data_IF_695054293290
#
_entry.id   IF_695054293290
#
_cell.length_a   1.000
_cell.length_b   1.000
_cell.length_c   1.000
_cell.angle_alpha   90.00
_cell.angle_beta   90.00
_cell.angle_gamma   90.00
#
_symmetry.space_group_name_H-M   'P 1'
#
loop_
_entity.id
_entity.type
_entity.pdbx_description
1 polymer ?
#
# COMPACT_ATOMS: atom_id res chain seq x y z
N UNK A 1 22.38 -33.45 -17.24
CA UNK A 1 22.07 -32.09 -17.78
C UNK A 1 21.08 -32.56 -19.58
N UNK A 2 20.00 -31.74 -19.22
CA UNK A 2 19.02 -31.76 -20.43
C UNK A 2 18.52 -30.70 -20.69
N UNK A 3 19.07 -29.95 -21.56
CA UNK A 3 18.78 -28.78 -22.21
C UNK A 3 17.37 -29.02 -22.92
N UNK A 4 16.44 -28.04 -22.94
CA UNK A 4 15.65 -28.07 -23.53
C UNK A 4 15.50 -27.10 -24.58
N UNK A 5 15.71 -27.15 -25.50
CA UNK A 5 15.59 -26.32 -27.11
C UNK A 5 13.53 -26.58 -27.64
N UNK A 6 12.95 -25.31 -27.67
CA UNK A 6 11.75 -24.99 -27.68
C UNK A 6 11.57 -24.48 -29.20
N UNK A 7 11.28 -25.21 -30.33
CA UNK A 7 10.85 -24.66 -31.51
C UNK A 7 9.67 -24.75 -32.03
N UNK A 8 8.82 -23.48 -32.13
CA UNK A 8 7.58 -23.62 -32.38
C UNK A 8 7.43 -23.64 -33.92
N UNK A 9 6.70 -24.57 -34.26
CA UNK A 9 5.73 -24.75 -35.46
C UNK A 9 4.33 -24.80 -35.42
N UNK A 10 4.22 -23.58 -36.32
CA UNK A 10 2.41 -23.32 -36.94
C UNK A 10 1.51 -24.20 -36.51
N UNK A 11 0.27 -23.88 -36.17
CA UNK A 11 -0.85 -24.66 -36.44
C UNK A 11 -1.66 -25.74 -36.11
N UNK A 12 -2.58 -25.75 -35.17
CA UNK A 12 -3.72 -26.95 -35.00
C UNK A 12 -3.23 -27.46 -33.84
N UNK A 13 -4.70 -28.01 -33.08
CA UNK A 13 -4.60 -28.53 -31.86
C UNK A 13 -3.26 -29.15 -31.21
N UNK A 14 -2.68 -28.37 -30.38
CA UNK A 14 -0.81 -28.82 -30.21
C UNK A 14 -0.99 -30.03 -29.33
N UNK A 15 -1.02 -31.15 -30.08
CA UNK A 15 0.07 -32.51 -29.21
C UNK A 15 1.73 -31.84 -29.71
N UNK A 16 2.38 -31.72 -28.42
CA UNK A 16 3.93 -31.45 -29.34
C UNK A 16 4.68 -33.05 -28.75
N UNK A 17 5.23 -33.58 -29.56
CA UNK A 17 5.96 -34.44 -29.74
C UNK A 17 7.33 -34.18 -29.09
N UNK A 18 7.83 -35.03 -28.40
CA UNK A 18 9.29 -35.04 -27.68
C UNK A 18 10.46 -36.20 -27.87
N UNK A 19 11.27 -36.45 -28.60
CA UNK A 19 12.19 -37.25 -28.37
C UNK A 19 12.95 -37.24 -27.38
N UNK A 20 12.97 -38.24 -26.57
CA UNK A 20 14.29 -38.68 -25.64
C UNK A 20 14.70 -39.52 -25.77
N UNK A 21 16.61 -39.08 -26.24
CA UNK A 21 17.71 -40.14 -26.44
C UNK A 21 18.08 -40.41 -24.97
N UNK A 22 18.27 -41.53 -24.20
CA UNK A 22 19.23 -42.19 -22.95
C UNK A 22 20.31 -42.59 -23.52
N UNK A 23 21.08 -42.46 -22.97
CA UNK A 23 22.71 -42.69 -22.55
C UNK A 23 22.28 -43.83 -21.66
N UNK A 24 22.71 -45.42 -22.22
CA UNK A 24 22.39 -46.11 -20.98
C UNK A 24 23.48 -46.27 -20.02
N UNK A 25 23.21 -47.09 -18.97
CA UNK A 25 24.36 -47.20 -17.71
C UNK A 25 25.02 -48.50 -17.92
N UNK A 26 26.46 -48.39 -17.72
CA UNK A 26 27.27 -49.33 -17.54
C UNK A 26 27.42 -50.26 -16.47
N UNK A 27 27.24 -51.36 -16.54
CA UNK A 27 26.98 -52.11 -15.31
C UNK A 27 28.58 -53.07 -15.89
N UNK A 28 29.53 -53.11 -14.75
CA UNK A 28 30.76 -53.79 -15.05
C UNK A 28 30.55 -55.49 -14.53
N UNK A 29 30.66 -55.99 -15.51
CA UNK A 29 31.21 -57.18 -15.21
C UNK A 29 32.62 -57.90 -16.02
N UNK A 30 33.64 -58.56 -15.01
CA UNK A 30 34.76 -59.06 -16.05
C UNK A 30 34.73 -59.97 -17.14
N UNK A 31 35.74 -59.97 -18.01
CA UNK A 31 36.06 -60.60 -19.14
C UNK A 31 35.76 -60.71 -20.55
N UNK A 32 36.71 -60.25 -21.32
CA UNK A 32 36.93 -60.53 -22.65
C UNK A 32 36.19 -59.40 -23.49
N UNK A 33 36.23 -58.48 -24.44
CA UNK A 33 36.71 -57.84 -25.55
C UNK A 33 35.91 -57.93 -26.33
N UNK A 34 34.76 -57.77 -26.73
CA UNK A 34 34.20 -57.84 -28.29
C UNK A 34 33.39 -56.31 -28.34
N UNK A 35 33.67 -55.58 -29.45
CA UNK A 35 33.47 -54.57 -29.99
C UNK A 35 32.24 -54.69 -30.77
N UNK A 36 30.80 -54.58 -30.06
CA UNK A 36 29.44 -54.28 -30.61
C UNK A 36 28.78 -52.71 -30.32
N UNK A 37 28.59 -51.95 -31.50
CA UNK A 37 28.13 -50.82 -31.63
C UNK A 37 26.36 -51.24 -30.76
N UNK A 38 26.36 -50.09 -29.74
CA UNK A 38 24.61 -50.69 -29.51
C UNK A 38 23.46 -49.40 -30.64
N UNK A 39 22.71 -50.46 -30.58
CA UNK A 39 21.68 -49.61 -31.75
C UNK A 39 20.72 -48.99 -30.97
N UNK A 40 20.99 -47.41 -30.72
CA UNK A 40 20.00 -46.24 -30.31
C UNK A 40 18.18 -46.94 -30.58
N UNK A 41 17.25 -47.58 -29.16
CA UNK A 41 15.94 -47.95 -29.29
C UNK A 41 15.17 -46.80 -29.22
N UNK A 42 14.61 -45.96 -29.95
CA UNK A 42 13.77 -45.28 -29.55
C UNK A 42 12.65 -45.64 -29.66
N UNK A 43 11.90 -45.37 -28.07
CA UNK A 43 10.73 -45.72 -28.05
C UNK A 43 9.61 -44.71 -28.12
N UNK A 44 8.52 -45.67 -28.66
CA UNK A 44 7.75 -43.83 -28.68
C UNK A 44 6.60 -43.73 -27.41
N UNK A 45 7.09 -42.88 -26.27
CA UNK A 45 6.02 -43.06 -25.46
C UNK A 45 5.24 -41.87 -25.63
N UNK A 46 3.97 -42.34 -25.24
CA UNK A 46 2.67 -41.43 -24.54
C UNK A 46 2.48 -40.84 -23.22
N UNK A 47 3.68 -40.27 -22.50
CA UNK A 47 3.42 -39.81 -21.01
C UNK A 47 1.50 -39.40 -21.16
N UNK A 48 1.18 -39.67 -20.42
CA UNK A 48 -0.65 -39.02 -19.80
C UNK A 48 -0.06 -38.24 -18.61
N UNK A 49 0.10 -36.54 -19.16
CA UNK A 49 0.25 -35.18 -18.24
C UNK A 49 -1.20 -35.54 -17.45
N UNK A 50 -0.34 -36.10 -16.05
CA UNK A 50 -1.52 -36.42 -15.21
C UNK A 50 -2.40 -35.10 -14.87
N UNK A 51 -3.78 -35.12 -14.41
CA UNK A 51 -4.26 -33.95 -14.36
C UNK A 51 -4.29 -33.59 -13.37
N UNK A 52 -3.54 -33.98 -12.39
CA UNK A 52 -3.26 -33.06 -11.63
C UNK A 52 -2.41 -31.41 -11.80
N UNK A 53 -1.73 -31.29 -12.73
CA UNK A 53 -1.17 -29.87 -13.62
C UNK A 53 -2.46 -29.09 -14.16
N UNK A 54 -3.33 -29.69 -14.90
CA UNK A 54 -4.36 -28.88 -15.38
C UNK A 54 -5.82 -28.57 -14.30
N UNK A 55 -6.02 -29.41 -13.52
CA UNK A 55 -7.05 -28.93 -12.17
C UNK A 55 -6.59 -28.08 -11.33
N UNK A 56 -5.17 -28.01 -11.20
CA UNK A 56 -4.64 -26.59 -10.69
C UNK A 56 -5.93 -25.10 -11.12
N UNK A 57 -5.79 -25.33 -12.15
CA UNK A 57 -5.65 -23.75 -12.72
C UNK A 57 -7.62 -23.65 -12.62
N UNK A 58 -8.10 -25.11 -12.63
CA UNK A 58 -9.36 -24.44 -12.01
C UNK A 58 -10.33 -23.92 -10.66
N UNK A 59 -8.96 -23.93 -9.81
CA UNK A 59 -9.09 -23.68 -8.20
C UNK A 59 -9.01 -22.22 -8.49
N UNK A 60 -8.32 -21.28 -9.21
CA UNK A 60 -8.04 -20.13 -9.18
C UNK A 60 -9.03 -19.30 -10.13
N UNK A 61 -9.74 -18.76 -9.87
CA UNK A 61 -10.63 -17.56 -10.56
C UNK A 61 -10.24 -16.27 -10.86
N UNK A 62 -9.50 -15.62 -10.02
CA UNK A 62 -8.94 -13.98 -9.78
C UNK A 62 -6.94 -13.85 -9.90
N UNK A 63 -6.46 -12.72 -10.35
CA UNK A 63 -5.43 -12.70 -10.02
C UNK A 63 -5.64 -11.56 -9.08
N UNK A 64 -3.96 -11.58 -8.03
CA UNK A 64 -3.57 -10.36 -7.71
C UNK A 64 -2.08 -9.66 -8.75
N UNK A 65 -2.47 -8.86 -9.30
CA UNK A 65 -0.91 -8.04 -10.03
C UNK A 65 -0.39 -7.01 -8.78
N UNK A 66 0.67 -7.42 -8.01
CA UNK A 66 1.25 -6.89 -7.35
C UNK A 66 2.35 -5.73 -8.19
N UNK A 67 2.15 -4.24 -7.86
CA UNK A 67 3.46 -3.99 -8.51
C UNK A 67 4.36 -2.54 -7.94
N UNK A 68 5.70 -2.72 -7.30
CA UNK A 68 6.17 -1.92 -6.70
C UNK A 68 6.68 -0.81 -7.53
N UNK A 69 6.04 0.32 -7.27
CA UNK A 69 6.42 1.75 -8.22
C UNK A 69 7.19 2.70 -7.08
N UNK A 70 7.71 2.05 -5.67
CA UNK A 70 8.37 2.48 -4.71
C UNK A 70 10.16 3.03 -5.73
N UNK A 71 10.55 4.16 -5.00
CA UNK A 71 12.05 3.49 -5.49
C UNK A 71 12.89 3.32 -4.93
N UNK A 72 12.77 2.09 -4.08
CA UNK A 72 13.04 1.17 -3.27
C UNK A 72 12.51 0.00 -3.40
N UNK A 73 13.25 -1.19 -3.07
CA UNK A 73 12.84 -2.73 -2.55
C UNK A 73 11.94 -2.31 -1.72
N UNK A 74 10.32 -3.13 -2.04
CA UNK A 74 9.00 -3.82 -1.08
C UNK A 74 8.98 -5.12 -1.10
N UNK A 75 9.35 -5.85 0.09
CA UNK A 75 9.00 -6.97 0.25
C UNK A 75 7.52 -7.83 0.46
N UNK A 76 6.85 -7.55 -0.51
CA UNK A 76 5.12 -7.82 -0.14
C UNK A 76 5.13 -9.33 0.87
N UNK A 77 3.90 -9.16 1.36
CA UNK A 77 3.79 -10.41 2.21
C UNK A 77 2.50 -10.25 2.13
N UNK A 78 1.58 -11.76 2.34
CA UNK A 78 0.46 -12.32 1.90
C UNK A 78 -0.21 -13.52 3.17
N UNK A 79 -1.17 -12.89 3.85
CA UNK A 79 -1.84 -13.54 4.85
C UNK A 79 -3.43 -14.00 4.04
N UNK A 80 -3.58 -15.46 3.71
CA UNK A 80 -4.80 -16.55 3.81
C UNK A 80 -5.29 -16.14 4.98
N UNK A 81 -6.74 -15.58 5.10
CA UNK A 81 -7.37 -15.32 6.55
C UNK A 81 -8.26 -17.05 6.77
N UNK A 82 -8.65 -17.12 8.27
CA UNK A 82 -8.76 -18.51 8.05
C UNK A 82 -10.05 -19.22 7.17
N UNK A 83 -10.05 -20.59 7.07
CA UNK A 83 -11.18 -21.42 5.70
C UNK A 83 -10.59 -20.87 4.37
N UNK A 84 -9.71 -19.85 4.65
CA UNK A 84 -9.46 -19.59 3.14
C UNK A 84 -8.29 -20.73 2.75
N UNK A 85 -8.10 -20.72 1.41
CA UNK A 85 -6.90 -21.87 1.08
C UNK A 85 -5.76 -20.87 0.59
N UNK A 86 -4.97 -21.54 1.26
CA UNK A 86 -3.30 -20.91 0.95
C UNK A 86 -3.28 -19.94 -0.30
N UNK A 87 -2.55 -19.44 -0.47
CA UNK A 87 -1.66 -18.60 -1.88
C UNK A 87 -0.15 -19.47 -2.23
N UNK A 88 -0.03 -19.49 -3.43
CA UNK A 88 1.46 -20.40 -3.44
C UNK A 88 2.71 -19.28 -3.07
N UNK A 89 2.69 -18.28 -2.41
CA UNK A 89 3.49 -17.32 -1.61
C UNK A 89 2.69 -16.71 -1.02
N UNK A 90 3.30 -16.50 0.80
CA UNK A 90 3.27 -15.70 1.66
C UNK A 90 3.85 -14.44 2.04
N UNK A 91 4.97 -14.51 1.29
CA UNK A 91 6.34 -13.23 0.91
C UNK A 91 7.33 -13.46 0.04
N UNK A 92 7.59 -12.34 -0.70
CA UNK A 92 8.45 -12.33 -2.02
C UNK A 92 9.16 -11.07 -1.92
N UNK A 93 10.46 -10.25 -3.04
CA UNK A 93 10.65 -9.38 -3.15
C UNK A 93 10.56 -8.83 -4.29
N UNK A 94 10.41 -7.64 -4.34
CA UNK A 94 10.28 -6.80 -5.52
C UNK A 94 10.51 -5.70 -5.75
N UNK A 95 11.87 -5.32 -6.86
CA UNK A 95 12.57 -4.34 -6.80
C UNK A 95 11.87 -3.04 -7.34
N UNK A 96 12.34 -2.05 -7.13
CA UNK A 96 11.85 -0.82 -8.42
C UNK A 96 11.07 -0.89 -9.58
N UNK A 97 9.75 -0.92 -9.77
CA UNK A 97 9.15 -1.06 -11.14
C UNK A 97 9.30 -2.44 -11.45
N UNK A 98 9.03 -3.40 -10.38
CA UNK A 98 8.48 -4.96 -10.99
C UNK A 98 6.97 -5.12 -10.10
N UNK A 99 6.42 -6.15 -10.88
CA UNK A 99 5.17 -6.86 -10.62
C UNK A 99 5.33 -8.32 -10.36
N UNK A 100 4.51 -9.13 -9.56
CA UNK A 100 3.99 -10.04 -9.84
C UNK A 100 2.85 -10.53 -9.72
N UNK A 101 2.54 -11.55 -10.40
CA UNK A 101 0.84 -12.11 -10.66
C UNK A 101 0.97 -13.26 -9.78
N UNK A 102 -0.10 -13.59 -8.59
CA UNK A 102 -0.50 -14.03 -7.46
C UNK A 102 -2.08 -14.86 -8.12
N UNK A 103 -2.16 -16.21 -8.18
CA UNK A 103 -3.63 -16.75 -8.49
C UNK A 103 -4.38 -16.48 -7.56
N UNK A 104 -5.76 -16.34 -7.74
CA UNK A 104 -6.07 -16.12 -5.80
C UNK A 104 -7.78 -17.01 -5.88
N UNK A 105 -8.16 -17.61 -5.13
CA UNK A 105 -9.16 -18.64 -5.21
C UNK A 105 -10.36 -18.07 -5.22
N UNK A 106 -11.41 -18.64 -5.86
CA UNK A 106 -12.24 -17.57 -6.05
C UNK A 106 -13.42 -17.33 -4.92
N UNK A 107 -13.41 -18.02 -3.56
CA UNK A 107 -13.82 -17.79 -2.49
C UNK A 107 -12.09 -17.87 -1.23
N UNK A 108 -11.80 -16.61 -1.14
CA UNK A 108 -10.80 -16.29 -0.13
C UNK A 108 -10.68 -14.79 0.13
N UNK A 109 -10.13 -14.75 1.17
CA UNK A 109 -10.63 -13.57 2.22
C UNK A 109 -8.85 -13.58 2.66
N UNK A 110 -8.26 -12.43 3.08
CA UNK A 110 -6.70 -12.24 3.82
C UNK A 110 -6.16 -10.85 3.29
N UNK A 111 -5.51 -10.74 3.68
CA UNK A 111 -4.65 -9.48 3.89
C UNK A 111 -3.43 -9.49 3.17
N UNK A 112 -2.91 -8.66 2.59
CA UNK A 112 -1.76 -7.93 1.77
C UNK A 112 -1.26 -6.70 2.10
N UNK A 113 0.45 -6.90 2.68
CA UNK A 113 1.26 -5.75 2.88
C UNK A 113 1.95 -5.53 2.04
N UNK A 114 3.17 -4.52 2.15
CA UNK A 114 4.18 -4.25 1.80
C UNK A 114 5.48 -3.73 3.06
N UNK A 115 6.51 -4.76 2.95
CA UNK A 115 7.81 -4.39 4.10
C UNK A 115 8.48 -3.94 3.42
N UNK A 116 9.22 -2.81 4.50
CA UNK A 116 10.31 -2.08 3.81
C UNK A 116 11.75 -1.74 4.82
N UNK A 117 12.49 -1.77 4.16
CA UNK A 117 14.17 -1.78 4.62
C UNK A 117 14.26 -3.08 5.34
N UNK A 118 13.92 -4.33 4.74
CA UNK A 118 14.39 -5.45 5.22
C UNK A 118 15.56 -5.58 4.30
N UNK A 119 16.16 -6.83 5.31
CA UNK A 119 17.94 -7.67 5.45
C UNK A 119 18.07 -8.55 5.80
N UNK A 120 19.28 -9.47 5.73
CA UNK A 120 19.58 -10.49 5.70
C UNK A 120 20.63 -9.53 6.98
N UNK A 121 20.57 -10.60 8.00
CA UNK A 121 21.75 -10.36 8.93
C UNK A 121 22.72 -11.42 9.07
N UNK A 122 24.13 -11.44 9.74
CA UNK A 122 25.28 -12.29 9.81
C UNK A 122 24.52 -13.37 10.02
N UNK A 123 23.49 -13.74 10.59
CA UNK A 123 22.99 -15.24 11.17
C UNK A 123 22.35 -15.74 10.27
N UNK A 124 21.85 -15.09 9.27
CA UNK A 124 21.31 -16.00 7.98
C UNK A 124 19.53 -15.50 8.43
N UNK A 125 19.25 -14.46 9.29
CA UNK A 125 17.98 -14.18 9.72
C UNK A 125 17.36 -12.84 8.75
N UNK A 126 16.14 -13.52 7.95
CA UNK A 126 15.55 -12.07 7.19
C UNK A 126 14.87 -11.11 8.04
N UNK A 127 14.94 -9.96 8.25
CA UNK A 127 14.23 -8.73 9.44
C UNK A 127 13.91 -7.50 8.39
N UNK A 128 12.55 -6.91 8.92
CA UNK A 128 12.23 -5.50 8.38
C UNK A 128 12.16 -4.21 9.18
N UNK A 129 12.39 -3.17 9.11
CA UNK A 129 11.93 -2.07 10.28
C UNK A 129 10.57 -1.64 10.02
N UNK A 130 9.65 -2.12 8.71
CA UNK A 130 7.78 -2.20 8.85
C UNK A 130 7.35 -3.38 8.06
N UNK A 131 6.50 -3.91 8.93
CA UNK A 131 5.82 -4.78 8.44
C UNK A 131 6.28 -6.04 8.44
N UNK A 132 7.62 -6.33 9.32
CA UNK A 132 7.90 -7.61 10.04
C UNK A 132 6.85 -8.65 10.52
N UNK A 133 7.20 -9.79 9.68
CA UNK A 133 6.19 -11.01 10.02
C UNK A 133 6.89 -11.75 11.53
N UNK A 134 8.46 -11.66 11.95
CA UNK A 134 9.06 -12.42 12.90
C UNK A 134 9.10 -14.07 12.49
N UNK A 135 9.09 -14.21 11.25
CA UNK A 135 9.01 -15.33 10.60
C UNK A 135 10.44 -15.76 10.68
N UNK A 136 11.53 -14.65 10.27
CA UNK A 136 13.08 -14.95 10.21
C UNK A 136 13.08 -14.87 8.86
N UNK A 137 12.39 -15.18 7.70
CA UNK A 137 12.78 -15.67 6.36
C UNK A 137 11.64 -14.40 5.29
N UNK A 138 11.59 -14.81 3.93
CA UNK A 138 11.32 -13.73 3.21
C UNK A 138 9.51 -14.27 3.46
N UNK A 139 9.00 -15.54 3.74
CA UNK A 139 7.86 -16.20 3.29
C UNK A 139 7.40 -15.69 5.07
N UNK A 140 6.20 -15.61 4.96
CA UNK A 140 5.24 -14.99 6.19
C UNK A 140 4.59 -15.91 6.69
N UNK A 141 4.42 -17.30 6.20
CA UNK A 141 3.81 -18.33 6.70
C UNK A 141 2.02 -18.18 7.16
N UNK A 142 1.56 -18.09 8.61
CA UNK A 142 0.33 -17.94 8.29
C UNK A 142 0.59 -16.80 9.91
N UNK A 143 1.58 -16.27 9.82
CA UNK A 143 2.10 -14.70 10.96
C UNK A 143 1.55 -13.64 10.50
N UNK A 144 1.14 -12.38 11.29
CA UNK A 144 0.73 -11.03 11.07
C UNK A 144 1.76 -10.02 11.02
N UNK A 145 1.58 -9.32 10.10
CA UNK A 145 2.63 -7.83 10.15
C UNK A 145 2.68 -7.25 12.01
N UNK A 146 3.71 -7.16 12.16
CA UNK A 146 3.97 -5.80 13.55
C UNK A 146 3.60 -4.22 12.72
N UNK A 147 2.53 -4.13 13.31
CA UNK A 147 2.51 -2.53 13.20
C UNK A 147 3.81 -1.68 13.43
N UNK A 148 3.49 -0.33 12.81
CA UNK A 148 2.50 -0.03 12.05
C UNK A 148 2.66 -0.26 10.54
N UNK A 149 1.67 -0.53 10.18
CA UNK A 149 1.90 -1.11 8.82
C UNK A 149 0.31 -0.86 7.74
N UNK A 150 0.22 -0.52 6.81
CA UNK A 150 -0.71 -0.12 5.73
C UNK A 150 -1.06 -1.46 5.28
N UNK A 151 -2.13 -1.96 5.68
CA UNK A 151 -2.81 -3.22 5.04
C UNK A 151 -4.03 -2.84 3.48
N UNK A 152 -3.76 -3.97 2.83
CA UNK A 152 -5.15 -4.33 1.77
C UNK A 152 -5.58 -5.50 2.40
N UNK A 153 -6.85 -5.04 2.62
CA UNK A 153 -7.66 -6.75 2.90
C UNK A 153 -8.83 -6.56 1.66
N UNK A 154 -9.28 -7.90 1.81
CA UNK A 154 -9.66 -8.73 1.05
C UNK A 154 -10.98 -9.53 1.29
N UNK A 155 -12.08 -9.67 0.81
CA UNK A 155 -12.82 -10.48 1.08
C UNK A 155 -13.77 -10.95 0.38
N UNK A 156 -13.71 -12.32 -0.47
CA UNK A 156 -14.63 -12.63 -1.72
C UNK A 156 -15.27 -13.72 -1.39
N UNK A 157 -15.53 -13.72 0.34
CA UNK A 157 -16.49 -15.41 0.66
C UNK A 157 -18.04 -14.44 0.97
N UNK A 158 -18.87 -14.90 -0.32
CA UNK A 158 -20.31 -14.47 -0.57
C UNK A 158 -20.89 -14.59 0.97
N UNK A 159 -20.91 -14.85 1.86
CA UNK A 159 -21.71 -14.63 3.39
C UNK A 159 -22.84 -13.67 3.68
N UNK A 160 -22.92 -12.25 2.72
CA UNK A 160 -24.19 -11.88 2.51
C UNK A 160 -23.80 -10.35 3.78
N UNK A 161 -22.84 -9.35 3.14
CA UNK A 161 -22.41 -8.14 3.82
C UNK A 161 -21.67 -7.52 3.73
N UNK A 162 -21.36 -7.48 2.57
CA UNK A 162 -20.37 -5.59 1.82
C UNK A 162 -19.08 -5.53 2.61
N UNK A 163 -18.09 -6.35 2.35
CA UNK A 163 -16.97 -6.02 1.37
C UNK A 163 -16.14 -6.74 0.55
N UNK A 164 -15.60 -6.52 -0.58
CA UNK A 164 -14.65 -7.06 -1.36
C UNK A 164 -13.04 -7.55 -1.40
N UNK A 165 -12.72 -5.19 -0.89
CA UNK A 165 -11.74 -4.84 -0.92
C UNK A 165 -11.35 -3.30 -0.03
N UNK A 166 -10.59 -3.16 0.52
CA UNK A 166 -10.39 -2.10 1.08
C UNK A 166 -8.61 -1.88 1.83
N UNK A 167 -8.60 -0.68 2.28
CA UNK A 167 -7.33 -0.53 2.70
C UNK A 167 -7.28 -0.04 3.97
N UNK A 168 -6.46 -0.50 5.18
CA UNK A 168 -6.67 -0.05 6.92
C UNK A 168 -5.67 0.00 6.58
N UNK A 169 -5.68 1.25 7.94
CA UNK A 169 -4.61 2.01 8.46
C UNK A 169 -5.07 1.64 10.13
N UNK A 170 -6.11 0.99 10.34
CA UNK A 170 -5.96 0.60 11.90
C UNK A 170 -4.76 0.11 12.56
N UNK A 171 -3.83 -0.51 11.69
CA UNK A 171 -2.52 -0.73 12.58
C UNK A 171 -1.62 0.15 11.66
N UNK A 172 -2.03 1.36 11.96
CA UNK A 172 -1.20 2.76 11.12
C UNK A 172 -0.58 2.89 9.44
N UNK A 173 0.49 2.69 9.35
CA UNK A 173 0.80 4.00 7.83
C UNK A 173 2.20 3.51 7.75
N UNK A 174 2.92 2.82 6.79
CA UNK A 174 4.30 2.42 6.59
C UNK A 174 4.56 3.13 4.91
N UNK A 175 3.68 2.61 3.88
CA UNK A 175 3.93 3.34 2.96
C UNK A 175 2.70 3.14 2.01
N UNK A 176 2.34 4.51 0.90
CA UNK A 176 1.73 4.71 0.20
C UNK A 176 0.93 3.27 -0.15
N UNK A 177 -0.63 2.96 -0.90
CA UNK A 177 -1.05 1.95 -1.52
C UNK A 177 -2.34 1.83 -2.00
N UNK A 178 -2.45 1.44 -3.14
CA UNK A 178 -3.95 2.08 -4.37
C UNK A 178 -3.74 0.14 -4.46
N UNK A 179 -4.87 -0.08 -4.47
CA UNK A 179 -5.82 -1.25 -4.84
C UNK A 179 -6.56 -0.72 -6.40
N UNK A 180 -6.80 -1.30 -7.70
CA UNK A 180 -7.38 -1.19 -8.68
C UNK A 180 -7.82 -2.31 -9.13
N UNK A 181 -9.18 -2.71 -9.05
CA UNK A 181 -10.07 -3.85 -9.85
C UNK A 181 -9.80 -3.56 -11.79
N UNK A 182 -9.59 -4.33 -12.23
CA UNK A 182 -9.56 -4.52 -13.58
C UNK A 182 -10.64 -5.71 -14.11
N UNK A 183 -11.42 -4.40 -15.35
CA UNK A 183 -12.79 -5.02 -16.17
C UNK A 183 -13.75 -4.68 -14.88
N UNK A 184 -14.85 -4.24 -15.22
CA UNK A 184 -15.96 -3.94 -14.44
C UNK A 184 -16.01 -2.57 -14.25
N UNK A 185 -17.02 -1.56 -13.47
CA UNK A 185 -17.53 -0.79 -13.13
C UNK A 185 -16.81 -0.26 -11.74
N UNK A 186 -15.99 -1.45 -10.73
CA UNK A 186 -15.00 -1.25 -9.77
C UNK A 186 -14.58 0.10 -9.47
N UNK A 187 -14.63 0.61 -8.36
CA UNK A 187 -13.33 2.44 -8.29
C UNK A 187 -12.27 1.61 -7.50
N UNK A 188 -11.26 2.36 -8.03
CA UNK A 188 -9.95 1.71 -7.50
C UNK A 188 -9.95 2.67 -6.00
N UNK A 189 -9.00 2.52 -4.89
CA UNK A 189 -9.05 2.92 -3.57
C UNK A 189 -7.77 2.78 -2.74
N UNK A 190 -7.16 3.87 -2.23
CA UNK A 190 -5.76 3.54 -2.39
C UNK A 190 -5.70 4.87 -0.92
N UNK A 191 -4.46 5.11 -0.26
CA UNK A 191 -4.04 5.80 0.33
C UNK A 191 -2.83 6.23 -0.50
N UNK A 192 -3.00 7.52 -0.92
CA UNK A 192 -1.90 7.54 -2.15
C UNK A 192 -0.93 8.62 -1.83
N UNK A 193 -0.95 9.74 -0.47
CA UNK A 193 -0.20 10.26 0.07
C UNK A 193 0.93 9.70 0.91
N UNK A 194 2.43 9.92 0.88
CA UNK A 194 2.96 9.31 2.07
C UNK A 194 2.75 10.61 3.16
N UNK A 195 2.51 9.85 4.15
CA UNK A 195 2.20 10.02 5.71
C UNK A 195 3.37 10.15 6.52
N UNK A 196 4.48 9.64 5.87
CA UNK A 196 5.40 9.75 6.94
C UNK A 196 6.15 11.13 7.51
N UNK A 197 5.93 11.61 6.48
CA UNK A 197 6.82 12.91 6.47
C UNK A 197 5.90 13.73 7.96
N UNK A 198 4.65 13.88 7.37
CA UNK A 198 3.49 14.79 7.76
C UNK A 198 3.08 14.13 8.85
N UNK A 199 3.51 12.85 9.64
CA UNK A 199 2.97 11.99 10.95
C UNK A 199 3.25 12.80 12.38
N UNK A 200 2.32 13.22 13.21
CA UNK A 200 2.24 13.38 14.26
C UNK A 200 4.09 12.96 14.74
N UNK A 201 4.37 13.84 15.96
CA UNK A 201 5.60 13.40 16.47
C UNK A 201 5.42 12.34 17.25
N UNK A 202 4.55 12.57 18.00
CA UNK A 202 4.48 11.22 19.12
C UNK A 202 4.05 9.94 18.34
N UNK A 203 3.90 10.12 17.28
CA UNK A 203 3.32 8.59 16.92
C UNK A 203 4.43 8.52 14.99
N UNK A 204 5.46 9.03 15.28
CA UNK A 204 6.24 8.56 14.37
C UNK A 204 7.67 6.95 14.91
N UNK A 205 7.44 6.52 13.89
CA UNK A 205 8.37 5.78 13.83
C UNK A 205 9.56 6.22 13.21
N UNK A 206 11.23 6.34 13.72
CA UNK A 206 12.08 6.83 13.68
C UNK A 206 13.30 6.10 13.03
N UNK A 207 14.15 6.14 12.09
CA UNK A 207 14.89 5.26 11.44
C UNK A 207 15.88 6.46 10.58
N UNK A 208 17.07 5.92 11.56
CA UNK A 208 18.62 6.74 10.70
C UNK A 208 17.91 8.32 10.06
N UNK A 209 17.26 8.78 11.54
CA UNK A 209 17.17 10.18 11.21
C UNK A 209 15.45 10.35 10.47
N UNK A 210 15.16 9.56 9.87
CA UNK A 210 14.02 9.60 8.71
C UNK A 210 12.44 8.93 9.35
N UNK A 211 11.22 9.46 9.36
CA UNK A 211 10.00 8.83 9.58
C UNK A 211 10.36 7.75 8.73
N UNK A 212 9.87 6.23 8.76
CA UNK A 212 9.67 5.25 8.36
C UNK A 212 8.50 5.03 8.04
N UNK A 213 7.96 5.13 9.59
CA UNK A 213 6.11 4.71 9.34
C UNK A 213 5.78 5.74 10.45
N UNK A 214 4.35 5.37 10.62
CA UNK A 214 3.01 6.31 11.45
C UNK A 214 2.48 5.64 12.03
N UNK A 215 2.37 5.35 13.46
CA UNK A 215 1.66 4.69 14.02
C UNK A 215 -0.29 5.26 14.37
N UNK A 216 -1.47 4.56 14.60
CA UNK A 216 -2.38 5.01 14.54
C UNK A 216 -2.23 4.00 16.18
N UNK A 217 -3.32 5.05 17.17
CA UNK A 217 -3.07 4.53 18.74
C UNK A 217 -4.68 4.47 18.96
N UNK A 218 -5.51 4.33 17.77
CA UNK A 218 -7.28 4.67 17.30
C UNK A 218 -7.63 2.69 17.09
N UNK A 219 -7.19 1.88 18.06
CA UNK A 219 -8.15 0.49 17.60
C UNK A 219 -9.57 0.64 16.59
N UNK A 220 -10.24 0.84 18.25
CA UNK A 220 -11.40 0.41 18.42
C UNK A 220 -12.82 1.62 18.08
N UNK A 221 -12.18 2.55 18.02
CA UNK A 221 -13.02 3.80 18.34
C UNK A 221 -11.86 5.27 17.60
N UNK A 222 -12.47 6.23 17.13
CA UNK A 222 -12.29 7.49 16.61
C UNK A 222 -11.25 8.32 17.40
N UNK A 223 -10.46 8.73 17.59
CA UNK A 223 -8.89 9.60 18.36
C UNK A 223 -8.99 9.96 17.33
N UNK A 224 -7.49 11.39 17.87
CA UNK A 224 -6.90 12.13 17.31
C UNK A 224 -6.28 12.08 16.08
N UNK A 225 -5.49 10.33 16.28
CA UNK A 225 -4.79 10.08 15.32
C UNK A 225 -5.26 9.36 14.05
N UNK A 226 -6.70 8.72 14.35
CA UNK A 226 -7.46 8.02 13.33
C UNK A 226 -8.21 9.23 12.74
N UNK A 227 -8.25 10.67 13.02
CA UNK A 227 -8.79 11.92 11.99
C UNK A 227 -7.53 12.14 11.22
N UNK A 228 -6.29 12.38 11.14
CA UNK A 228 -5.14 12.61 10.80
C UNK A 228 -4.93 11.89 9.71
N UNK A 229 -5.11 10.35 10.03
CA UNK A 229 -5.33 9.32 8.61
C UNK A 229 -6.52 9.25 8.00
N UNK A 230 -7.95 9.70 8.54
CA UNK A 230 -9.27 9.51 8.08
C UNK A 230 -9.00 11.10 6.77
N UNK A 231 -8.42 11.70 7.60
CA UNK A 231 -8.46 12.81 6.32
C UNK A 231 -6.79 13.23 5.46
N UNK A 232 -6.26 12.83 5.45
CA UNK A 232 -5.40 11.94 4.55
C UNK A 232 -5.97 11.31 3.68
N UNK A 233 -6.28 9.71 3.68
CA UNK A 233 -6.92 9.38 3.50
C UNK A 233 -8.72 8.78 3.17
N UNK A 234 -9.14 9.69 2.91
CA UNK A 234 -10.97 9.79 3.49
C UNK A 234 -11.38 7.74 2.88
N UNK A 235 -11.00 7.29 1.98
CA UNK A 235 -11.67 5.81 1.96
C UNK A 235 -10.82 4.95 2.23
N UNK A 236 -10.08 5.07 3.22
CA UNK A 236 -9.03 3.74 4.27
C UNK A 236 -10.07 4.14 5.44
N UNK A 237 -9.88 2.76 5.77
CA UNK A 237 -10.38 2.51 7.27
C UNK A 237 -9.23 2.55 8.35
N UNK A 238 -9.76 3.38 9.36
CA UNK A 238 -8.92 4.21 10.19
C UNK A 238 -8.91 3.51 11.74
N UNK A 239 -10.28 3.04 12.18
CA UNK A 239 -10.65 1.96 13.32
C UNK A 239 -11.56 1.08 13.31
N UNK A 240 -11.97 -0.17 14.04
CA UNK A 240 -12.95 -0.96 13.51
C UNK A 240 -13.74 -0.88 13.18
N UNK A 241 -14.79 0.64 13.36
CA UNK A 241 -16.33 0.90 13.42
C UNK A 241 -16.05 1.71 11.92
N UNK A 242 -15.28 2.19 11.71
CA UNK A 242 -15.19 2.86 9.91
C UNK A 242 -16.05 2.16 9.00
N UNK A 243 -17.37 2.94 8.42
CA UNK A 243 -17.99 2.40 7.31
C UNK A 243 -17.41 2.60 5.65
N UNK A 244 -16.56 2.62 5.44
CA UNK A 244 -15.88 2.68 3.62
C UNK A 244 -15.73 1.50 3.20
N UNK A 245 -17.31 1.13 2.47
CA UNK A 245 -17.26 -0.41 1.83
C UNK A 245 -17.60 0.11 0.21
N UNK A 246 -16.48 -0.96 -0.45
CA UNK A 246 -16.91 -1.00 -2.16
C UNK A 246 -17.25 -2.43 -2.20
N UNK A 247 -18.83 -2.14 -3.01
CA UNK A 247 -19.41 -3.78 -3.36
C UNK A 247 -19.25 -3.58 -4.40
N UNK A 248 -18.08 -4.53 -5.21
CA UNK A 248 -17.85 -4.74 -6.63
C UNK A 248 -17.11 -5.57 -6.40
N UNK A 249 -17.08 -6.64 -7.38
CA UNK A 249 -16.41 -7.65 -7.51
C UNK A 249 -15.51 -7.21 -9.31
N UNK A 250 -14.22 -8.01 -9.37
CA UNK A 250 -13.21 -8.06 -10.86
C UNK A 250 -13.13 -9.58 -10.57
N UNK A 251 -12.48 -9.36 -12.08
CA UNK A 251 -11.69 -10.89 -11.98
C UNK A 251 -10.12 -10.81 -11.20
N UNK A 252 -8.94 -9.57 -12.05
CA UNK A 252 -8.04 -9.29 -11.78
C UNK A 252 -7.84 -7.74 -10.70
N UNK A 253 -7.07 -7.94 -9.94
CA UNK A 253 -7.17 -6.86 -8.95
C UNK A 253 -5.27 -6.55 -8.99
N UNK A 254 -5.38 -5.29 -9.09
CA UNK A 254 -3.95 -4.41 -9.15
C UNK A 254 -3.28 -3.41 -8.16
N UNK A 255 -2.67 -3.85 -7.02
CA UNK A 255 -2.40 -3.83 -5.59
C UNK A 255 -0.73 -2.89 -6.41
N UNK A 256 -0.44 -1.67 -5.85
CA UNK A 256 0.41 -0.58 -6.62
C UNK A 256 0.94 -0.15 -5.07
N UNK A 257 2.06 0.18 -4.61
CA UNK A 257 2.58 0.57 -3.49
C UNK A 257 3.50 1.45 -4.08
N UNK A 258 3.49 2.98 -3.95
CA UNK A 258 4.05 4.11 -3.68
C UNK A 258 3.28 4.48 -5.62
N UNK A 259 2.52 4.49 -5.33
CA UNK A 259 1.31 4.58 -6.81
C UNK A 259 1.28 6.29 -6.85
N UNK A 260 2.05 6.28 -8.39
CA UNK A 260 1.92 7.70 -8.71
C UNK A 260 0.34 8.57 -9.09
N UNK A 261 0.27 9.76 -8.37
CA UNK A 261 -0.73 10.31 -9.02
C UNK A 261 -0.93 10.75 -10.26
N UNK A 262 -1.11 9.84 -11.43
CA UNK A 262 -1.66 9.76 -12.27
C UNK A 262 -3.49 9.56 -12.22
N UNK A 263 -3.92 10.79 -12.20
CA UNK A 263 -5.76 11.21 -12.18
C UNK A 263 -6.51 10.47 -13.27
N UNK A 264 -6.33 9.09 -13.31
CA UNK A 264 -7.40 8.64 -14.70
C UNK A 264 -9.23 8.91 -14.45
N UNK A 265 -9.02 10.30 -14.17
CA UNK A 265 -10.28 11.41 -14.70
C UNK A 265 -10.48 11.98 -15.98
N UNK A 266 -10.70 10.81 -16.94
CA UNK A 266 -11.19 10.90 -18.24
C UNK A 266 -12.58 12.18 -17.80
N UNK A 267 -11.95 13.13 -18.13
CA UNK A 267 -12.95 14.42 -17.89
C UNK A 267 -13.88 14.09 -19.55
N UNK A 268 -15.11 13.58 -19.47
CA UNK A 268 -15.76 13.35 -20.14
C UNK A 268 -16.25 14.75 -20.63
N UNK A 269 -15.64 15.32 -21.51
CA UNK A 269 -15.86 16.31 -22.30
C UNK A 269 -18.04 16.41 -22.14
N UNK A 270 -18.83 17.02 -21.43
CA UNK A 270 -19.82 17.40 -21.02
C UNK A 270 -19.91 18.55 -22.03
N UNK A 271 -20.67 18.67 -22.97
CA UNK A 271 -20.63 20.19 -23.75
C UNK A 271 -21.80 20.69 -22.95
N UNK A 272 -21.51 22.02 -22.38
CA UNK A 272 -22.06 22.96 -21.61
C UNK A 272 -22.78 24.00 -22.83
N UNK A 273 -24.21 23.89 -22.07
CA UNK A 273 -24.43 24.72 -22.99
C UNK A 273 -24.87 26.63 -22.75
N UNK A 274 -24.07 27.42 -23.40
CA UNK A 274 -23.97 28.86 -23.54
C UNK A 274 -25.13 29.89 -22.89
N UNK A 275 -24.97 30.38 -21.68
CA UNK A 275 -26.17 31.17 -21.55
C UNK A 275 -25.46 32.73 -20.68
N UNK A 276 -25.03 33.29 -21.13
CA UNK A 276 -24.05 34.72 -20.51
C UNK A 276 -25.08 35.40 -19.99
N UNK A 277 -24.37 36.68 -19.78
CA UNK A 277 -25.03 37.58 -18.88
C UNK A 277 -25.58 37.84 -17.20
N UNK A 278 -24.10 38.41 -16.28
CA UNK A 278 -24.33 39.05 -15.10
C UNK A 278 -23.10 39.83 -14.80
N UNK A 279 -21.93 39.95 -15.26
CA UNK A 279 -20.79 40.56 -14.81
C UNK A 279 -21.20 42.17 -14.83
N UNK A 280 -21.55 42.97 -14.28
CA UNK A 280 -20.94 44.61 -14.09
C UNK A 280 -22.36 44.93 -12.78
N UNK A 281 -21.65 44.82 -11.26
CA UNK A 281 -22.54 45.67 -10.13
C UNK A 281 -21.86 45.30 -9.34
N UNK A 282 -20.93 44.62 -8.89
CA UNK A 282 -20.49 44.44 -8.12
C UNK A 282 -18.75 45.12 -7.21
N UNK A 283 -18.57 45.70 -8.45
CA UNK A 283 -16.86 46.38 -8.16
C UNK A 283 -17.21 47.87 -7.16
N UNK A 284 -18.28 47.97 -7.47
CA UNK A 284 -18.92 49.69 -6.61
C UNK A 284 -18.73 49.26 -5.17
N UNK A 285 -19.44 48.40 -4.83
CA UNK A 285 -20.17 48.17 -3.50
C UNK A 285 -18.34 47.68 -2.27
N UNK A 286 -17.46 47.05 -3.08
CA UNK A 286 -16.47 47.05 -2.07
C UNK A 286 -15.44 47.90 -1.92
N UNK A 287 -15.49 49.16 -3.20
CA UNK A 287 -15.10 49.95 -2.52
C UNK A 287 -15.52 51.47 -1.68
N UNK A 288 -16.83 51.32 -1.56
CA UNK A 288 -17.48 52.23 -0.89
C UNK A 288 -17.03 51.59 0.88
N UNK A 289 -17.40 50.18 1.03
CA UNK A 289 -16.88 49.59 2.26
C UNK A 289 -15.47 49.74 3.03
N UNK A 290 -14.42 49.94 2.13
CA UNK A 290 -13.21 50.24 2.62
C UNK A 290 -12.79 51.87 2.78
N UNK A 291 -13.33 52.59 2.34
CA UNK A 291 -13.51 54.13 2.61
C UNK A 291 -14.03 54.20 3.95
N UNK A 292 -15.56 53.55 3.84
CA UNK A 292 -16.16 54.00 5.28
C UNK A 292 -15.17 53.34 6.63
N UNK A 293 -14.45 52.21 6.38
CA UNK A 293 -13.75 51.52 7.81
C UNK A 293 -12.87 52.57 8.20
N UNK A 294 -11.73 52.84 6.75
CA UNK A 294 -10.55 54.01 6.88
C UNK A 294 -10.96 55.05 7.79
N UNK A 295 -12.36 55.42 7.71
CA UNK A 295 -12.44 57.23 8.03
C UNK A 295 -12.91 57.05 9.74
N UNK A 296 -13.40 55.29 9.59
CA UNK A 296 -13.73 55.24 11.32
C UNK A 296 -12.43 54.92 12.28
N UNK A 297 -11.53 54.22 11.58
CA UNK A 297 -10.56 53.92 12.09
C UNK A 297 -9.14 55.29 12.16
N UNK A 298 -9.78 56.09 11.56
CA UNK A 298 -8.80 57.48 11.95
C UNK A 298 -9.53 58.71 12.68
N UNK A 299 -10.88 58.33 12.77
CA UNK A 299 -11.93 59.08 13.87
C UNK A 299 -11.78 58.25 15.20
N UNK A 300 -11.32 56.94 15.49
CA UNK A 300 -10.65 56.52 16.88
C UNK A 300 -9.04 57.06 16.71
N UNK A 301 -8.52 56.77 15.78
CA UNK A 301 -7.46 57.65 16.15
C UNK A 301 -7.09 58.60 16.56
N UNK A 302 -7.84 59.91 16.32
CA UNK A 302 -7.63 61.10 16.29
C UNK A 302 -8.29 61.44 17.78
N UNK A 303 -9.95 60.65 17.61
CA UNK A 303 -9.96 60.63 19.52
C UNK A 303 -8.94 60.11 20.54
N UNK A 304 -8.54 59.09 20.06
CA UNK A 304 -7.20 58.87 21.26
C UNK A 304 -6.02 59.68 21.11
N UNK A 305 -5.37 61.32 20.47
CA UNK A 305 -4.72 61.59 20.38
C UNK A 305 -5.21 62.75 20.71
N UNK A 306 -6.52 63.05 21.00
CA UNK A 306 -6.91 64.54 21.63
C UNK A 306 -7.58 64.20 23.21
N UNK A 307 -7.49 63.30 23.90
CA UNK A 307 -7.28 63.32 25.07
C UNK A 307 -5.57 62.79 25.72
N UNK A 308 -5.70 64.25 26.44
CA UNK A 308 -4.64 64.81 27.26
C UNK A 308 -4.80 63.28 28.31
N UNK A 309 -3.45 62.33 28.34
CA UNK A 309 -3.28 61.79 29.91
C UNK A 309 -2.47 62.72 30.94
N UNK A 310 -3.08 63.28 31.44
CA UNK A 310 -2.86 63.52 32.90
C UNK A 310 -2.42 62.48 33.46
N UNK A 311 -1.70 61.67 33.96
CA UNK A 311 -0.87 60.91 35.01
C UNK A 311 -0.44 61.53 35.97
N UNK A 312 -0.81 61.93 37.13
CA UNK A 312 -0.18 62.11 38.34
C UNK A 312 0.56 61.06 38.67
N UNK A 313 1.65 61.29 38.46
CA UNK A 313 2.42 60.12 39.96
C UNK A 313 2.69 61.22 40.94
N UNK A 314 2.21 60.87 42.41
CA UNK A 314 2.82 60.36 43.32
C UNK A 314 3.65 59.92 43.95
N UNK A 315 5.36 60.34 43.92
CA UNK A 315 6.10 59.98 44.74
C UNK A 315 6.63 59.41 45.80
N UNK A 316 6.00 58.63 46.67
CA UNK A 316 6.47 58.29 47.81
C UNK A 316 7.97 57.85 48.08
N UNK A 317 8.68 58.37 49.02
CA UNK A 317 10.07 58.75 48.85
C UNK A 317 10.17 57.69 50.12
N UNK A 318 11.81 57.18 49.84
CA UNK A 318 12.90 56.00 50.59
C UNK A 318 13.32 56.91 51.90
N UNK A 319 13.73 55.76 52.46
CA UNK A 319 14.59 55.95 53.27
C UNK A 319 14.93 54.41 53.95
N UNK A 320 15.64 53.66 53.37
CA UNK A 320 17.01 53.66 54.58
C UNK A 320 17.12 53.08 55.65
N UNK A 321 17.18 52.13 56.37
CA UNK A 321 19.00 51.79 56.94
C UNK A 321 18.97 50.24 57.41
N UNK A 322 20.38 49.69 57.63
CA UNK A 322 20.72 48.79 58.01
C UNK A 322 20.41 47.62 59.14
N UNK A 323 20.80 46.50 58.92
CA UNK A 323 21.50 45.82 59.84
C UNK A 323 21.16 45.62 61.26
N UNK A 324 20.86 44.00 61.74
CA UNK A 324 21.49 42.84 62.53
C UNK A 324 20.21 42.93 63.89
N UNK A 325 20.17 41.96 64.67
CA UNK A 325 20.05 40.23 64.95
C UNK A 325 19.54 39.92 66.39
N UNK A 326 19.08 38.92 65.84
CA UNK A 326 18.66 37.74 67.19
C UNK A 326 17.17 38.11 68.00
N UNK A 327 16.67 36.77 67.90
CA UNK A 327 15.98 36.15 69.09
C UNK A 327 15.39 34.61 68.34
#
# INVERSE_FOLDING_TARGET
MVYKLWNPTSGGLGGGSFRLCGGGDYGRRRGRKELRTPAASCVTGVTLVRDSEVAAARLYSKTFTITNNCTYTVWPAVLSGAGSSPLPTTGFALLPGDSNTLPVPPAWSGRLWGRTLCSIDITGKFSCVTGDCGTSTVECASANPFPPVTLVEFDFNRTSQMKLYDISLVEGFNLPVRVAPTGGKCLATGCLADLNAACPTELKVIRDGEAVACKNTCKTEACLSSLFFKTACSDAHVYSHDHAFFNCSSPNYTVTFCPTSKSGRKVENKKEPSSGKNVVKYTGVLAVMSVISGLVIFRIRLRLTNREWEISLSAGTRADTAIAPNA
#
